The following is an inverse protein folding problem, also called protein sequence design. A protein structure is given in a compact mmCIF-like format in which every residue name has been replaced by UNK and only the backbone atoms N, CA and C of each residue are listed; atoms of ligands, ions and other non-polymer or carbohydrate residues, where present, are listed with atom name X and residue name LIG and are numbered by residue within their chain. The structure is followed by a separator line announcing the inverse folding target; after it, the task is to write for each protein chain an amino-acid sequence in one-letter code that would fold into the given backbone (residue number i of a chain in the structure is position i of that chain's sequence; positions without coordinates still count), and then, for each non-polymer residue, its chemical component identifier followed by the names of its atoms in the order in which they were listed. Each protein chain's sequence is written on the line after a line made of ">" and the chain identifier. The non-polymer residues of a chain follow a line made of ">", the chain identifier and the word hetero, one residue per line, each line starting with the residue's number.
data_IF_349386548821
#
_entry.id   IF_349386548821
#
_cell.length_a   1.000
_cell.length_b   1.000
_cell.length_c   1.000
_cell.angle_alpha   90.00
_cell.angle_beta   90.00
_cell.angle_gamma   90.00
#
_symmetry.space_group_name_H-M   'P 1'
#
loop_
_entity.id
_entity.type
_entity.pdbx_description
1 polymer ?
#
# COMPACT_ATOMS: atom_id res chain seq x y z
N UNK A 1 -14.67 8.00 -13.86
CA UNK A 1 -13.72 6.73 -13.94
C UNK A 1 -14.19 5.98 -13.06
N UNK A 2 -13.46 4.34 -13.45
CA UNK A 2 -13.78 3.15 -12.48
C UNK A 2 -12.65 3.14 -11.36
N UNK A 3 -13.64 2.48 -10.13
CA UNK A 3 -12.90 2.70 -9.11
C UNK A 3 -12.40 1.41 -8.29
N UNK A 4 -11.29 1.51 -7.20
CA UNK A 4 -10.93 0.16 -6.73
C UNK A 4 -11.12 0.72 -5.10
N UNK A 5 -12.18 -0.20 -4.73
CA UNK A 5 -12.07 -0.04 -2.60
C UNK A 5 -11.17 -0.59 -2.43
N UNK A 6 -10.15 -0.06 -1.80
CA UNK A 6 -8.74 -0.92 -1.61
C UNK A 6 -9.17 -1.27 0.62
N UNK A 7 -9.18 -1.80 0.96
CA UNK A 7 -9.68 -2.27 2.14
C UNK A 7 -8.00 -2.65 2.90
N UNK A 8 -8.00 -1.96 3.78
CA UNK A 8 -6.29 -2.20 4.12
C UNK A 8 -6.93 -2.60 5.97
N UNK A 9 -6.98 -3.72 6.39
CA UNK A 9 -7.36 -4.34 7.67
C UNK A 9 -6.47 -4.35 8.38
N UNK A 10 -5.88 -3.74 9.79
CA UNK A 10 -4.58 -4.02 10.31
C UNK A 10 -3.30 -3.09 10.05
N UNK A 11 -2.44 -3.87 10.60
CA UNK A 11 -0.54 -2.65 10.33
C UNK A 11 -0.52 -3.97 9.00
N UNK A 12 -0.33 -5.05 8.72
CA UNK A 12 -0.54 -5.38 7.62
C UNK A 12 -1.03 -4.90 6.43
N UNK A 13 -2.17 -4.81 6.66
CA UNK A 13 -3.12 -3.67 5.12
C UNK A 13 -2.66 -2.39 5.52
N UNK A 14 -2.01 -1.97 6.69
CA UNK A 14 -1.65 -0.38 6.30
C UNK A 14 -0.20 -0.39 5.54
N UNK A 15 1.31 -1.48 5.94
CA UNK A 15 2.12 -1.42 4.90
C UNK A 15 2.01 -1.81 3.91
N UNK A 16 1.25 -2.49 3.54
CA UNK A 16 0.72 -3.25 2.12
C UNK A 16 0.65 -2.52 0.96
N UNK A 17 -0.43 -1.01 1.47
CA UNK A 17 -0.60 0.04 1.09
C UNK A 17 0.33 0.94 0.98
N UNK A 18 1.31 1.14 2.03
CA UNK A 18 2.56 2.39 1.95
C UNK A 18 3.18 1.69 0.38
N UNK A 19 3.40 0.27 0.19
CA UNK A 19 4.08 -0.54 -0.97
C UNK A 19 2.95 -0.17 -2.51
N UNK A 20 1.93 -0.09 -2.40
CA UNK A 20 1.27 0.08 -3.45
C UNK A 20 1.38 1.50 -4.02
N UNK A 21 1.15 2.48 -2.78
CA UNK A 21 1.36 4.23 -3.59
C UNK A 21 2.43 4.29 -3.66
N UNK A 22 3.82 3.86 -3.19
CA UNK A 22 5.30 4.15 -3.91
C UNK A 22 5.21 2.95 -5.22
N UNK A 23 4.62 1.67 -5.16
CA UNK A 23 4.51 1.43 -6.73
C UNK A 23 3.38 2.65 -7.67
N UNK A 24 2.73 2.75 -7.61
CA UNK A 24 2.15 3.82 -7.98
C UNK A 24 2.86 5.09 -8.35
N UNK A 25 3.47 5.83 -7.56
CA UNK A 25 4.60 6.57 -7.79
C UNK A 25 5.62 6.55 -8.45
N UNK A 26 6.23 5.62 -8.71
CA UNK A 26 6.92 4.71 -10.08
C UNK A 26 6.13 4.21 -11.07
N UNK A 27 5.02 4.26 -11.34
CA UNK A 27 4.53 4.22 -12.33
C UNK A 27 3.30 2.98 -13.11
N UNK A 28 3.37 2.08 -11.63
CA UNK A 28 2.93 0.54 -11.72
C UNK A 28 1.24 1.52 -12.31
N UNK A 29 1.11 0.26 -13.65
CA UNK A 29 -0.46 0.66 -14.30
C UNK A 29 -1.76 0.06 -13.21
N UNK A 30 -2.70 0.86 -12.83
CA UNK A 30 -3.91 0.75 -12.32
C UNK A 30 -5.20 0.26 -13.37
N UNK A 31 -4.45 0.12 -14.26
CA UNK A 31 -5.49 -0.19 -15.64
C UNK A 31 -6.78 0.57 -16.40
N UNK A 32 -6.54 1.98 -15.78
CA UNK A 32 -7.19 3.05 -15.09
C UNK A 32 -8.23 2.94 -13.91
N UNK A 33 -8.35 2.01 -13.24
CA UNK A 33 -8.84 2.72 -12.02
C UNK A 33 -8.50 3.79 -10.88
N UNK A 34 -9.09 4.41 -10.20
CA UNK A 34 -9.22 5.11 -8.99
C UNK A 34 -8.84 4.49 -7.94
N UNK A 35 -7.66 4.51 -7.39
CA UNK A 35 -7.55 3.80 -5.90
C UNK A 35 -8.16 4.69 -4.98
N UNK A 36 -8.89 3.96 -3.96
CA UNK A 36 -9.58 4.50 -2.73
C UNK A 36 -9.15 3.39 -1.45
N UNK A 37 -8.23 3.96 -0.70
CA UNK A 37 -7.70 2.97 0.11
C UNK A 37 -8.67 3.43 1.29
N UNK A 38 -9.17 2.06 2.16
CA UNK A 38 -9.78 2.69 3.40
C UNK A 38 -9.35 1.69 4.52
N UNK A 39 -8.85 2.07 5.41
CA UNK A 39 -8.17 1.84 6.50
C UNK A 39 -8.96 1.48 7.62
N UNK A 40 -8.64 0.20 7.79
CA UNK A 40 -9.54 -0.54 9.06
C UNK A 40 -8.28 -1.15 10.10
N UNK A 41 -8.37 0.10 11.16
CA UNK A 41 -7.39 -0.38 11.55
C UNK A 41 -7.87 0.40 13.36
N UNK A 42 -8.28 -0.57 14.22
CA UNK A 42 -8.65 -0.14 15.74
C UNK A 42 -7.91 0.52 15.92
N UNK A 43 -6.41 0.35 15.81
CA UNK A 43 -5.09 1.17 16.97
C UNK A 43 -5.14 2.63 16.50
N UNK A 44 -5.37 3.37 17.32
CA UNK A 44 -5.79 4.85 16.30
C UNK A 44 -4.39 5.59 16.35
N UNK A 45 -3.32 5.15 17.70
CA UNK A 45 -2.16 5.99 18.04
C UNK A 45 -1.03 5.46 17.05
N UNK A 46 -1.19 4.46 16.66
CA UNK A 46 0.35 3.89 15.77
C UNK A 46 0.42 4.76 14.49
N UNK A 47 1.92 5.52 14.74
CA UNK A 47 2.39 5.98 14.05
C UNK A 47 2.94 5.58 12.33
N UNK A 48 2.60 4.30 11.87
CA UNK A 48 2.61 3.58 10.87
C UNK A 48 0.95 4.35 9.96
N UNK A 49 0.10 4.41 10.87
CA UNK A 49 -1.51 4.68 10.49
C UNK A 49 -1.44 6.49 9.86
N UNK A 50 -0.88 6.99 10.58
CA UNK A 50 -0.03 8.87 10.54
C UNK A 50 0.71 9.00 9.42
N UNK A 51 1.59 8.34 8.89
CA UNK A 51 2.69 8.19 8.11
C UNK A 51 2.14 7.94 6.77
N UNK A 52 1.31 6.58 6.67
CA UNK A 52 0.14 6.45 5.71
C UNK A 52 -0.62 7.53 4.89
N UNK A 53 -0.87 8.26 5.93
CA UNK A 53 -1.84 9.34 5.51
C UNK A 53 -1.40 10.59 5.09
N UNK A 54 -0.26 10.47 5.28
CA UNK A 54 1.01 11.72 5.16
C UNK A 54 1.29 11.60 3.48
N UNK A 55 1.52 10.53 3.20
CA UNK A 55 2.63 9.95 2.29
C UNK A 55 1.25 9.99 0.78
N UNK A 56 -0.19 9.06 1.35
CA UNK A 56 -0.85 9.12 0.62
C UNK A 56 -1.61 11.28 -0.13
N UNK A 57 -1.77 12.02 1.52
CA UNK A 57 -1.47 13.54 0.58
C UNK A 57 -0.48 13.91 0.41
N UNK A 58 0.85 13.35 0.12
CA UNK A 58 2.01 14.01 -1.07
C UNK A 58 1.72 13.53 -1.63
N UNK A 59 1.13 11.97 -2.20
CA UNK A 59 0.94 11.22 -3.40
C UNK A 59 -0.33 12.20 -4.45
N UNK A 60 -1.05 12.77 -3.30
CA UNK A 60 -2.30 13.04 -3.97
C UNK A 60 -1.77 14.57 -4.53
N UNK A 61 -1.09 15.45 -3.62
CA UNK A 61 -0.44 16.77 -4.22
C UNK A 61 0.39 16.67 -5.25
N UNK A 62 1.28 16.06 -5.61
CA UNK A 62 2.03 15.69 -6.57
C UNK A 62 1.58 15.48 -7.54
N UNK A 63 0.20 14.47 -7.88
CA UNK A 63 -0.84 14.28 -8.87
C UNK A 63 -1.65 15.40 -9.04
N UNK A 64 -2.41 16.16 -8.44
CA UNK A 64 -3.05 17.62 -8.60
C UNK A 64 -2.24 18.32 -9.24
N UNK A 65 -1.22 18.46 -8.69
CA UNK A 65 -0.17 19.48 -9.38
C UNK A 65 0.18 19.01 -10.73
N UNK A 66 0.55 17.89 -10.82
CA UNK A 66 0.88 17.26 -12.57
C UNK A 66 -0.42 17.59 -13.35
N UNK A 67 -1.52 17.47 -13.07
CA UNK A 67 -2.51 17.62 -13.73
C UNK A 67 -3.35 19.16 -14.00
N UNK A 68 -3.16 19.96 -13.09
CA UNK A 68 -3.60 21.31 -13.10
C UNK A 68 -2.75 21.95 -13.42
N UNK A 69 -3.08 22.88 -14.48
CA UNK A 69 -2.09 24.47 -14.70
C UNK A 69 -2.97 25.60 -14.05
N UNK A 70 -3.77 25.12 -13.47
CA UNK A 70 -4.07 26.37 -12.79
C UNK A 70 -5.20 27.32 -13.11
N UNK A 71 -5.83 26.88 -14.41
CA UNK A 71 -7.08 26.65 -15.64
C UNK A 71 -7.49 25.93 -15.92
N UNK A 72 -7.12 24.45 -15.89
CA UNK A 72 -7.77 23.43 -16.37
C UNK A 72 -7.06 22.50 -15.80
N UNK A 73 -7.69 21.27 -16.07
CA UNK A 73 -7.44 20.02 -15.83
C UNK A 73 -6.95 19.21 -16.86
N UNK A 74 -5.69 18.62 -16.80
CA UNK A 74 -5.45 18.11 -17.80
C UNK A 74 -5.27 16.32 -17.84
N UNK A 75 -4.82 15.51 -18.58
CA UNK A 75 -5.33 14.22 -18.50
C UNK A 75 -3.85 13.95 -17.77
N UNK A 76 -4.34 12.51 -16.89
CA UNK A 76 -2.90 11.77 -16.27
C UNK A 76 -1.55 11.76 -17.29
N UNK A 77 -0.33 11.92 -16.65
CA UNK A 77 0.74 11.24 -17.00
C UNK A 77 0.74 10.56 -17.35
N UNK A 78 1.58 9.57 -18.15
CA UNK A 78 1.75 8.44 -18.08
C UNK A 78 3.19 8.21 -17.53
N UNK A 79 3.38 6.96 -16.58
CA UNK A 79 4.73 6.56 -15.56
C UNK A 79 4.22 8.05 -14.50
N UNK A 80 5.07 7.89 -13.75
CA UNK A 80 5.39 8.64 -12.85
C UNK A 80 4.19 9.45 -12.06
N UNK A 81 3.19 8.99 -10.72
CA UNK A 81 2.25 9.46 -10.81
C UNK A 81 1.31 9.70 -11.37
N UNK A 82 1.00 8.54 -12.29
CA UNK A 82 0.27 8.52 -13.47
C UNK A 82 -1.11 8.50 -13.39
N UNK A 83 -1.72 7.90 -11.75
CA UNK A 83 -3.06 7.38 -11.43
C UNK A 83 -3.62 8.23 -10.51
N UNK A 84 -4.82 8.17 -10.38
CA UNK A 84 -5.15 8.85 -9.08
C UNK A 84 -5.73 8.11 -7.90
N UNK A 85 -5.27 8.91 -6.68
CA UNK A 85 -5.92 8.15 -5.41
C UNK A 85 -6.85 9.16 -4.94
N UNK A 86 -7.77 8.70 -4.53
CA UNK A 86 -9.23 8.98 -3.71
C UNK A 86 -9.46 8.76 -2.28
N UNK A 87 -9.28 9.73 -1.15
CA UNK A 87 -10.17 8.76 -0.08
C UNK A 87 -11.50 9.58 -0.05
N UNK A 88 -12.03 8.47 0.80
CA UNK A 88 -13.62 8.50 0.58
C UNK A 88 -14.34 10.00 1.06
N UNK A 89 -13.35 10.86 1.62
CA UNK A 89 -13.53 12.40 2.07
C UNK A 89 -13.81 12.50 0.47
N UNK A 90 -13.04 12.92 0.10
CA UNK A 90 -12.74 13.06 -1.19
C UNK A 90 -13.77 12.71 -2.48
N UNK A 91 -14.50 11.69 -1.78
CA UNK A 91 -15.75 10.95 -3.07
C UNK A 91 -16.64 12.23 -2.18
N UNK A 92 -17.17 12.09 -0.80
CA UNK A 92 -18.26 12.50 0.00
C UNK A 92 -18.15 14.24 -0.72
N UNK A 93 -17.08 14.81 -1.41
CA UNK A 93 -16.54 16.16 -1.19
C UNK A 93 -17.26 17.20 -0.31
N UNK A 94 -16.40 16.59 0.62
CA UNK A 94 -16.24 16.79 2.09
C UNK A 94 -14.76 17.32 2.91
N UNK A 95 -14.49 18.65 2.81
CA UNK A 95 -13.42 19.30 3.56
C UNK A 95 -12.77 18.66 5.24
N UNK A 96 -13.92 17.82 5.48
CA UNK A 96 -14.54 17.13 6.62
C UNK A 96 -13.92 16.05 6.93
N UNK A 97 -12.54 15.98 7.63
CA UNK A 97 -11.62 14.73 8.39
C UNK A 97 -12.51 13.52 8.94
N UNK A 98 -13.21 12.88 8.04
CA UNK A 98 -13.84 11.58 8.53
C UNK A 98 -12.61 10.78 9.29
N UNK A 99 -12.12 11.07 10.07
CA UNK A 99 -11.37 10.07 11.02
C UNK A 99 -12.11 9.43 11.78
N UNK A 100 -13.21 8.93 11.19
CA UNK A 100 -13.97 8.01 12.18
C UNK A 100 -12.84 7.16 13.06
N UNK A 101 -12.58 7.17 14.40
CA UNK A 101 -11.67 6.70 14.79
C UNK A 101 -12.30 5.46 14.91
N UNK A 102 -11.91 4.27 14.30
CA UNK A 102 -12.49 2.71 14.45
C UNK A 102 -11.76 2.66 15.66
N UNK A 103 -12.56 2.31 16.96
CA UNK A 103 -11.23 2.84 18.07
C UNK A 103 -12.12 3.32 19.01
N UNK A 104 -12.49 2.44 19.81
CA UNK A 104 -13.48 3.38 21.04
C UNK A 104 -12.32 3.37 22.28
N UNK A 105 -12.08 4.05 23.43
CA UNK A 105 -11.25 3.74 24.39
C UNK A 105 -12.11 3.20 25.56
N UNK A 106 -13.23 2.58 25.70
CA UNK A 106 -14.18 1.97 26.00
C UNK A 106 -13.27 0.52 26.12
N UNK A 107 -13.79 -0.61 27.29
CA UNK A 107 -13.48 -1.40 27.65
C UNK A 107 -14.49 -2.45 27.02
N UNK A 108 -13.68 -3.70 26.64
CA UNK A 108 -14.55 -4.32 26.04
C UNK A 108 -16.02 -4.81 26.63
N UNK A 109 -15.52 -4.82 28.09
CA UNK A 109 -17.04 -5.36 28.36
C UNK A 109 -18.11 -4.68 28.85
N UNK A 110 -17.60 -3.66 29.13
CA UNK A 110 -18.81 -2.14 28.44
C UNK A 110 -19.13 -2.09 27.29
N UNK A 111 -18.33 -2.23 26.45
CA UNK A 111 -19.35 -2.51 25.08
C UNK A 111 -20.04 -3.54 24.82
N UNK A 112 -20.00 -4.98 25.31
CA UNK A 112 -20.68 -6.17 25.06
C UNK A 112 -21.69 -5.51 26.52
N UNK A 113 -21.95 -4.56 27.46
CA UNK A 113 -22.86 -4.43 28.11
C UNK A 113 -22.89 -5.73 29.72
N UNK A 114 -21.81 -5.82 29.56
CA UNK A 114 -21.38 -7.17 30.79
C UNK A 114 -22.08 -6.71 31.77
N UNK A 115 -22.26 -5.55 32.38
CA UNK A 115 -22.70 -5.10 33.66
C UNK A 115 -24.27 -4.99 34.05
N UNK A 116 -24.78 -4.79 32.73
CA UNK A 116 -26.38 -5.19 32.30
C UNK A 116 -26.97 -7.30 32.52
N UNK A 117 -25.86 -8.06 32.79
CA UNK A 117 -26.15 -9.32 33.28
C UNK A 117 -26.48 -8.90 34.62
N UNK A 118 -27.38 -10.11 35.06
CA UNK A 118 -27.72 -9.78 37.30
C UNK A 118 -26.00 -10.65 37.33
N UNK A 119 -25.62 -10.60 38.46
CA UNK A 119 -24.60 -11.36 38.99
C UNK A 119 -24.76 -12.48 39.25
N UNK A 120 -26.01 -13.63 39.42
CA UNK A 120 -26.52 -14.60 39.24
C UNK A 120 -26.80 -15.56 37.84
N UNK A 121 -26.65 -14.37 36.56
CA UNK A 121 -26.99 -14.91 35.75
C UNK A 121 -25.96 -16.16 34.54
N UNK A 122 -26.43 -16.55 34.43
CA UNK A 122 -25.97 -17.98 33.67
C UNK A 122 -25.03 -17.86 32.50
N UNK A 123 -25.60 -16.48 31.66
CA UNK A 123 -24.45 -16.43 30.70
C UNK A 123 -23.34 -16.04 31.28
N UNK A 124 -23.42 -15.10 32.35
CA UNK A 124 -21.93 -14.83 33.16
C UNK A 124 -20.57 -16.02 32.72
N UNK A 125 -21.37 -17.09 32.49
CA UNK A 125 -19.96 -18.21 32.84
C UNK A 125 -20.06 -18.46 31.04
N UNK A 126 -20.76 -18.08 30.34
CA UNK A 126 -20.62 -18.20 29.17
C UNK A 126 -19.51 -17.34 28.40
N UNK A 127 -19.79 -16.10 28.95
CA UNK A 127 -18.51 -15.13 29.01
C UNK A 127 -17.37 -15.17 29.49
N UNK A 128 -17.34 -15.77 30.60
CA UNK A 128 -16.23 -16.59 31.06
C UNK A 128 -15.36 -17.42 30.38
N UNK A 129 -16.17 -18.39 29.60
CA UNK A 129 -15.75 -19.06 28.79
C UNK A 129 -14.91 -18.60 27.49
N UNK A 130 -15.29 -17.84 27.11
CA UNK A 130 -15.18 -17.05 25.77
C UNK A 130 -14.21 -15.67 25.83
N UNK A 131 -13.98 -15.33 26.81
CA UNK A 131 -13.24 -14.71 26.72
C UNK A 131 -12.01 -14.47 28.63
N UNK A 132 -11.34 -14.04 28.45
CA UNK A 132 -10.37 -13.87 29.55
C UNK A 132 -10.94 -12.70 30.10
N UNK A 133 -10.42 -12.66 31.46
CA UNK A 133 -10.75 -11.58 32.00
C UNK A 133 -10.04 -9.70 31.47
N UNK A 134 -8.46 -10.16 30.92
CA UNK A 134 -7.58 -9.72 30.33
C UNK A 134 -7.80 -9.35 29.28
N UNK A 135 -9.07 -9.65 28.15
CA UNK A 135 -9.62 -9.86 26.82
C UNK A 135 -10.80 -8.66 27.59
N UNK A 136 -11.82 -8.74 28.31
CA UNK A 136 -12.50 -7.94 28.98
C UNK A 136 -12.54 -6.77 29.15
N UNK A 137 -11.20 -6.66 29.81
CA UNK A 137 -10.55 -5.38 30.16
C UNK A 137 -9.85 -4.59 29.67
N UNK A 138 -9.47 -4.95 27.81
CA UNK A 138 -8.46 -4.26 27.66
C UNK A 138 -9.89 -2.96 26.50
N UNK A 139 -9.08 -1.72 26.08
CA UNK A 139 -9.52 -1.28 25.53
C UNK A 139 -9.67 -1.31 24.25
N UNK A 140 -10.78 -0.71 23.48
CA UNK A 140 -10.92 -1.25 21.67
C UNK A 140 -10.14 -0.55 20.94
N UNK A 141 -9.23 0.81 21.88
CA UNK A 141 -8.98 1.55 20.66
C UNK A 141 -7.08 1.08 20.69
N UNK A 142 -6.75 0.06 21.40
CA UNK A 142 -5.67 -0.86 20.82
C UNK A 142 -5.58 -2.22 20.72
N UNK A 143 -7.00 -2.09 19.58
CA UNK A 143 -6.99 -3.50 19.10
C UNK A 143 -7.20 -4.71 19.31
N UNK A 144 -7.12 -6.06 18.80
CA UNK A 144 -7.64 -6.99 19.53
C UNK A 144 -6.53 -7.90 19.71
N UNK A 145 -5.28 -7.26 19.48
CA UNK A 145 -3.91 -7.76 20.01
C UNK A 145 -3.86 -9.43 20.07
N UNK A 146 -3.91 -9.86 18.42
CA UNK A 146 -4.05 -11.35 18.53
C UNK A 146 -5.15 -11.80 18.74
N UNK A 147 -6.23 -11.50 19.26
CA UNK A 147 -7.87 -12.19 19.53
C UNK A 147 -8.43 -12.01 18.64
N UNK A 148 -8.72 -12.96 17.71
CA UNK A 148 -9.75 -13.37 16.78
C UNK A 148 -11.89 -13.04 17.53
N UNK A 149 -11.48 -13.88 18.39
CA UNK A 149 -12.56 -14.21 18.85
C UNK A 149 -13.58 -12.49 19.69
N UNK A 150 -12.88 -11.90 20.00
CA UNK A 150 -12.95 -10.42 20.54
C UNK A 150 -13.48 -9.33 19.28
N UNK A 151 -12.35 -9.73 18.23
CA UNK A 151 -12.38 -8.70 16.93
C UNK A 151 -13.83 -9.10 15.83
N UNK A 152 -14.07 -10.53 16.06
CA UNK A 152 -15.58 -10.76 15.22
C UNK A 152 -16.69 -10.37 16.06
N UNK A 153 -16.88 -10.06 17.50
CA UNK A 153 -17.87 -9.54 17.60
C UNK A 153 -17.96 -7.77 17.40
N UNK A 154 -16.95 -7.20 17.57
CA UNK A 154 -16.79 -5.33 17.62
C UNK A 154 -16.23 -5.60 16.35
N UNK A 155 -15.79 -5.73 15.34
CA UNK A 155 -15.54 -5.25 13.73
C UNK A 155 -16.98 -5.55 12.84
N UNK A 156 -17.90 -6.02 13.37
CA UNK A 156 -19.10 -6.03 12.78
C UNK A 156 -20.08 -5.36 12.43
N UNK A 157 -20.14 -4.61 14.08
CA UNK A 157 -20.79 -3.76 14.13
C UNK A 157 -20.16 -2.16 13.97
N UNK A 158 -18.94 -2.22 14.38
CA UNK A 158 -18.42 -1.05 13.90
C UNK A 158 -18.52 -0.83 12.33
N UNK A 159 -18.23 -1.56 11.37
CA UNK A 159 -18.25 -2.05 9.94
C UNK A 159 -19.81 -1.13 9.51
N UNK A 160 -20.70 -1.51 9.90
CA UNK A 160 -22.57 -1.73 9.76
C UNK A 160 -23.06 0.01 10.27
N UNK A 161 -22.31 0.54 11.22
CA UNK A 161 -22.17 1.69 11.97
C UNK A 161 -21.36 3.16 11.04
N UNK A 162 -20.36 2.22 10.38
CA UNK A 162 -19.54 3.48 9.98
C UNK A 162 -19.66 4.42 9.03
N UNK A 163 -19.64 5.18 8.83
CA UNK A 163 -19.70 6.47 8.01
C UNK A 163 -18.93 6.18 6.61
N UNK A 164 -18.12 5.62 6.72
CA UNK A 164 -17.16 5.29 5.89
C UNK A 164 -17.85 4.05 4.78
N UNK A 165 -18.47 3.21 5.64
CA UNK A 165 -18.55 2.38 4.91
C UNK A 165 -20.20 2.36 4.31
N UNK A 166 -21.00 3.60 5.00
CA UNK A 166 -22.41 3.84 3.72
C UNK A 166 -21.72 5.26 2.79
N UNK A 167 -20.52 5.61 2.80
CA UNK A 167 -19.70 6.43 1.61
C UNK A 167 -19.67 5.45 1.27
N UNK A 168 -18.81 4.07 1.08
CA UNK A 168 -18.54 3.56 0.10
C UNK A 168 -19.57 2.89 -0.62
N UNK A 169 -20.67 2.38 0.45
CA UNK A 169 -21.77 1.90 -0.10
C UNK A 169 -22.88 3.25 -1.56
N UNK A 170 -22.37 4.28 -0.76
CA UNK A 170 -22.79 5.43 -1.84
C UNK A 170 -22.67 5.20 -3.12
N UNK A 171 -20.57 5.69 -2.89
CA UNK A 171 -20.13 5.70 -4.13
C UNK A 171 -19.76 4.59 -5.03
N UNK A 172 -20.12 2.84 -4.72
CA UNK A 172 -19.54 2.32 -5.24
C UNK A 172 -20.88 1.98 -6.61
N UNK A 173 -20.20 1.89 -8.05
CA UNK A 173 -20.95 1.90 -8.92
C UNK A 173 -20.56 1.01 -9.42
N UNK A 174 -21.29 0.33 -10.83
CA UNK A 174 -21.09 -0.63 -11.24
C UNK A 174 -19.52 -0.76 -12.38
N UNK A 175 -19.26 -1.87 -12.18
CA UNK A 175 -17.46 -1.95 -12.84
C UNK A 175 -16.81 -1.23 -11.79
N UNK A 176 -16.77 -1.18 -10.69
CA UNK A 176 -16.08 -0.84 -9.64
C UNK A 176 -15.81 -2.26 -9.16
N UNK A 177 -14.54 -2.16 -8.41
CA UNK A 177 -13.90 -3.13 -7.58
C UNK A 177 -13.73 -3.03 -6.35
N UNK A 178 -13.52 -4.63 -5.46
CA UNK A 178 -13.44 -4.06 -4.23
C UNK A 178 -11.67 -5.34 -4.43
N UNK A 179 -11.30 -4.59 -3.27
CA UNK A 179 -9.95 -5.44 -3.24
C UNK A 179 -9.10 -5.10 -1.38
N UNK A 180 -9.24 -6.53 -0.98
CA UNK A 180 -9.04 -6.68 0.69
C UNK A 180 -7.84 -7.03 0.73
N UNK A 181 -7.34 -6.06 1.75
CA UNK A 181 -5.67 -6.62 2.23
C UNK A 181 -5.81 -7.08 3.69
N UNK A 182 -5.08 -8.10 3.70
CA UNK A 182 -5.25 -8.29 5.64
C UNK A 182 -4.29 -9.58 5.55
N UNK A 183 -3.87 -9.95 6.90
CA UNK A 183 -3.09 -10.61 7.35
C UNK A 183 -3.38 -11.82 7.98
N UNK A 184 -3.47 -13.17 8.07
CA UNK A 184 -4.11 -14.37 8.74
C UNK A 184 -3.64 -14.76 9.99
N UNK A 185 -2.41 -14.06 10.38
CA UNK A 185 -1.71 -14.39 11.84
C UNK A 185 -1.96 -13.18 12.94
N UNK A 186 -2.35 -11.92 12.40
CA UNK A 186 -2.89 -11.07 13.18
C UNK A 186 -4.55 -11.37 13.90
N UNK A 187 -4.68 -10.53 14.83
CA UNK A 187 -6.05 -10.52 15.17
C UNK A 187 -7.22 -9.60 14.71
N UNK A 188 -6.27 -8.50 14.11
CA UNK A 188 -7.68 -7.75 13.13
C UNK A 188 -7.72 -7.95 12.17
N UNK A 189 -6.94 -8.41 11.73
CA UNK A 189 -6.90 -8.82 9.97
C UNK A 189 -7.40 -10.03 9.64
N UNK A 190 -6.95 -11.16 10.41
CA UNK A 190 -8.07 -12.77 10.74
C UNK A 190 -9.36 -12.61 10.71
N UNK A 191 -9.85 -11.82 11.53
CA UNK A 191 -11.11 -11.44 11.89
C UNK A 191 -12.37 -10.17 10.92
N UNK A 192 -11.20 -9.13 11.09
CA UNK A 192 -11.90 -8.87 10.04
C UNK A 192 -12.21 -8.46 8.32
N UNK A 193 -11.47 -9.42 7.39
CA UNK A 193 -11.80 -9.57 6.49
C UNK A 193 -13.22 -11.12 6.41
N UNK A 194 -12.92 -11.72 7.02
CA UNK A 194 -14.90 -12.21 6.52
C UNK A 194 -15.72 -11.66 6.78
N UNK A 195 -15.73 -10.68 7.83
CA UNK A 195 -16.87 -9.83 8.51
C UNK A 195 -17.18 -9.22 7.36
N UNK A 196 -15.92 -7.99 7.07
CA UNK A 196 -16.22 -6.92 5.69
C UNK A 196 -16.66 -8.01 4.57
N UNK A 197 -15.99 -9.13 4.19
CA UNK A 197 -16.49 -9.42 3.04
C UNK A 197 -18.51 -10.11 2.90
N UNK A 198 -18.47 -10.86 3.94
CA UNK A 198 -19.72 -10.83 4.45
C UNK A 198 -20.63 -9.60 4.77
N UNK A 199 -20.78 -8.76 4.99
CA UNK A 199 -21.30 -7.07 4.99
C UNK A 199 -21.30 -7.07 3.50
N UNK A 200 -19.94 -6.62 2.58
CA UNK A 200 -20.69 -6.79 1.57
C UNK A 200 -21.01 -7.29 0.43
N UNK A 201 -21.14 -8.50 0.66
CA UNK A 201 -21.81 -9.67 0.16
C UNK A 201 -23.48 -9.61 0.38
N UNK A 202 -23.69 -8.90 1.49
CA UNK A 202 -25.25 -9.16 2.43
C UNK A 202 -25.98 -7.62 2.07
N UNK A 203 -25.05 -6.41 1.31
CA UNK A 203 -25.84 -4.80 0.34
C UNK A 203 -26.48 -5.49 -0.09
N UNK A 204 -27.99 -6.24 0.10
CA UNK A 204 -28.97 -6.51 -0.58
C UNK A 204 -29.68 -4.99 -1.82
N UNK A 205 -29.67 -4.07 -0.97
CA UNK A 205 -29.62 -2.94 -1.32
C UNK A 205 -29.47 -2.02 -2.31
N UNK A 206 -28.12 -2.74 -2.12
CA UNK A 206 -26.78 -1.99 -3.31
C UNK A 206 -26.29 -2.77 -3.93
N UNK A 207 -26.82 -3.36 -5.76
CA UNK A 207 -26.75 -4.26 -6.02
C UNK A 207 -24.86 -4.18 -6.68
N UNK A 208 -24.18 -2.77 -7.07
CA UNK A 208 -23.26 -2.57 -7.10
C UNK A 208 -21.83 -2.90 -6.38
N UNK A 209 -22.50 -2.83 -5.15
CA UNK A 209 -21.49 -3.30 -4.24
C UNK A 209 -21.23 -4.62 -3.76
N UNK A 210 -22.99 -5.46 -3.85
CA UNK A 210 -22.86 -6.92 -3.21
C UNK A 210 -22.35 -7.60 -4.94
N UNK A 211 -22.75 -6.83 -5.68
CA UNK A 211 -21.86 -8.05 -7.50
C UNK A 211 -20.31 -7.74 -7.49
N UNK A 212 -19.85 -6.02 -6.78
CA UNK A 212 -18.25 -6.09 -6.98
C UNK A 212 -17.50 -7.09 -7.36
N UNK A 213 -16.56 -7.08 -8.29
CA UNK A 213 -15.91 -8.25 -8.33
C UNK A 213 -14.39 -7.91 -7.89
N UNK A 214 -14.08 -9.13 -6.79
CA UNK A 214 -13.52 -8.98 -5.55
C UNK A 214 -12.57 -9.63 -5.63
N UNK A 215 -11.14 -8.96 -5.22
CA UNK A 215 -9.79 -9.47 -4.73
C UNK A 215 -9.38 -9.38 -3.42
N UNK A 216 -8.64 -10.23 -2.77
CA UNK A 216 -8.21 -10.45 -1.66
C UNK A 216 -6.80 -10.96 -1.61
N UNK A 217 -6.07 -9.77 -1.01
CA UNK A 217 -4.81 -10.68 -0.57
C UNK A 217 -4.73 -11.03 1.22
N UNK A 218 -4.50 -12.46 1.04
CA UNK A 218 -4.38 -12.85 2.69
C UNK A 218 -2.58 -13.66 2.93
N UNK A 219 -2.20 -11.96 3.96
CA UNK A 219 -0.69 -12.24 4.08
C UNK A 219 -0.46 -13.06 4.96
N UNK A 220 0.38 -14.78 5.23
CA UNK A 220 0.99 -15.19 5.45
C UNK A 220 2.00 -15.06 6.94
N UNK A 221 2.49 -15.45 7.73
CA UNK A 221 3.36 -15.00 8.55
C UNK A 221 4.82 -14.47 8.32
N UNK A 222 5.33 -13.01 8.21
CA UNK A 222 6.74 -13.30 7.30
C UNK A 222 7.46 -12.52 8.66
N UNK A 223 7.31 -12.29 9.51
CA UNK A 223 8.10 -11.86 10.71
C UNK A 223 7.97 -12.18 12.10
N UNK A 224 8.96 -12.20 13.01
CA UNK A 224 8.39 -12.46 14.45
C UNK A 224 8.82 -11.71 15.23
N UNK A 225 8.82 -11.58 16.88
CA UNK A 225 8.83 -10.79 17.59
C UNK A 225 9.42 -11.36 18.44
N UNK A 226 10.58 -10.47 19.32
CA UNK A 226 10.80 -11.12 20.40
C UNK A 226 10.40 -11.22 21.86
N UNK A 227 10.43 -12.07 22.74
CA UNK A 227 9.67 -13.07 23.10
C UNK A 227 9.35 -12.48 24.32
N UNK A 228 7.48 -12.10 24.52
CA UNK A 228 6.72 -11.78 24.97
C UNK A 228 6.91 -11.71 27.07
N UNK A 229 7.93 -12.78 27.67
CA UNK A 229 8.21 -13.07 28.62
C UNK A 229 9.59 -12.05 29.01
N UNK A 230 10.61 -11.23 27.94
CA UNK A 230 11.41 -10.51 27.86
C UNK A 230 11.04 -8.92 27.94
N UNK A 231 9.68 -8.74 26.98
CA UNK A 231 9.25 -7.45 26.54
C UNK A 231 8.03 -6.94 27.42
N UNK A 232 7.37 -8.09 28.05
CA UNK A 232 6.02 -7.50 28.86
C UNK A 232 4.98 -7.30 27.73
N UNK A 233 4.95 -7.83 26.45
CA UNK A 233 3.72 -7.63 25.28
C UNK A 233 2.84 -9.25 25.45
N UNK A 234 1.62 -8.91 24.94
CA UNK A 234 0.36 -9.66 24.38
C UNK A 234 0.60 -10.32 23.34
N UNK A 235 1.53 -10.38 22.82
CA UNK A 235 1.61 -10.87 21.22
C UNK A 235 3.20 -11.79 21.45
N UNK A 236 2.66 -12.76 20.96
CA UNK A 236 3.52 -13.85 20.85
C UNK A 236 3.45 -14.50 19.30
N UNK A 237 5.14 -14.36 18.76
CA UNK A 237 4.86 -14.90 17.53
C UNK A 237 5.02 -16.23 17.32
N UNK A 238 5.64 -17.23 18.13
CA UNK A 238 5.28 -18.60 18.04
C UNK A 238 4.08 -18.91 17.55
N UNK A 239 3.13 -18.28 18.19
CA UNK A 239 1.46 -18.72 18.15
C UNK A 239 1.01 -18.47 16.44
N UNK A 240 1.90 -17.44 15.84
CA UNK A 240 1.42 -17.21 14.58
C UNK A 240 1.13 -18.10 13.70
N UNK A 241 1.72 -19.28 13.34
CA UNK A 241 1.34 -20.26 12.23
C UNK A 241 0.49 -21.19 12.77
N UNK A 242 0.39 -21.36 14.25
CA UNK A 242 -1.04 -22.31 14.49
C UNK A 242 -2.53 -21.24 14.55
N UNK A 243 -2.38 -19.90 14.95
CA UNK A 243 -3.36 -19.22 14.37
C UNK A 243 -3.31 -19.09 13.13
N UNK A 244 -2.70 -19.12 11.81
CA UNK A 244 -2.62 -19.29 10.57
C UNK A 244 -3.60 -20.24 10.28
N UNK A 245 -3.26 -21.41 10.70
CA UNK A 245 -4.04 -22.82 10.48
C UNK A 245 -5.51 -22.71 11.12
N UNK A 246 -5.70 -22.17 12.21
CA UNK A 246 -7.01 -22.07 12.71
C UNK A 246 -8.23 -21.41 11.43
N UNK A 247 -7.50 -20.36 11.05
CA UNK A 247 -7.66 -19.04 10.75
C UNK A 247 -7.92 -19.58 8.92
N UNK A 248 -7.30 -20.21 8.34
CA UNK A 248 -7.55 -20.81 6.96
C UNK A 248 -8.62 -21.81 7.18
N UNK A 249 -8.23 -22.82 8.34
CA UNK A 249 -10.18 -23.80 8.23
C UNK A 249 -11.38 -22.86 8.22
N UNK A 250 -11.09 -21.84 8.81
CA UNK A 250 -12.58 -20.95 8.90
C UNK A 250 -12.46 -20.42 7.57
N UNK A 251 -11.70 -19.88 7.24
CA UNK A 251 -12.17 -19.01 5.10
C UNK A 251 -12.13 -19.91 4.19
N UNK A 252 -11.67 -21.63 4.42
CA UNK A 252 -12.32 -22.43 3.33
C UNK A 252 -13.63 -22.25 3.08
N UNK A 253 -14.23 -22.46 4.00
CA UNK A 253 -16.03 -22.28 4.54
C UNK A 253 -16.69 -20.75 4.11
N UNK A 254 -16.12 -19.72 4.69
CA UNK A 254 -17.00 -18.57 4.85
C UNK A 254 -16.60 -17.48 3.86
N UNK A 255 -15.13 -17.69 2.92
CA UNK A 255 -15.18 -16.71 2.32
C UNK A 255 -14.79 -16.90 0.94
N UNK A 256 -15.32 -15.79 -0.04
CA UNK A 256 -15.59 -16.17 -1.21
C UNK A 256 -15.10 -15.09 -2.34
N UNK A 257 -14.20 -14.56 -1.98
CA UNK A 257 -13.97 -13.63 -2.92
C UNK A 257 -13.43 -14.21 -4.03
N UNK A 258 -13.55 -13.63 -5.41
CA UNK A 258 -13.57 -14.10 -6.99
C UNK A 258 -12.47 -14.27 -7.26
N UNK A 259 -11.08 -13.94 -6.55
CA UNK A 259 -9.58 -13.97 -6.25
C UNK A 259 -9.06 -13.93 -4.81
N UNK A 260 -8.69 -14.72 -4.79
CA UNK A 260 -7.64 -15.22 -3.58
C UNK A 260 -6.43 -15.31 -3.34
N UNK A 261 -5.28 -14.07 -3.15
CA UNK A 261 -3.69 -14.22 -2.98
C UNK A 261 -3.44 -14.72 -2.48
N UNK A 262 -2.50 -15.75 -1.61
CA UNK A 262 -1.93 -16.21 -0.63
C UNK A 262 -0.63 -15.22 -0.44
N UNK A 263 -0.16 -14.75 0.29
CA UNK A 263 1.67 -14.37 -0.23
C UNK A 263 2.17 -15.00 1.35
N UNK A 264 3.26 -14.94 1.36
CA UNK A 264 3.71 -15.20 2.98
C UNK A 264 5.35 -15.74 2.41
N UNK A 265 5.77 -15.80 3.62
CA UNK A 265 7.18 -16.37 3.72
C UNK A 265 7.53 -18.07 4.38
N UNK A 266 8.51 -18.60 4.01
CA UNK A 266 8.72 -20.09 4.44
C UNK A 266 9.28 -20.05 5.87
N UNK A 267 9.50 -19.06 6.56
CA UNK A 267 9.99 -18.96 7.79
C UNK A 267 10.00 -17.47 8.24
N UNK A 268 10.29 -16.94 9.70
CA UNK A 268 10.23 -15.53 9.68
C UNK A 268 11.34 -15.18 10.02
N UNK A 269 11.92 -14.61 9.39
CA UNK A 269 13.81 -14.23 8.57
C UNK A 269 13.59 -13.15 9.45
N UNK A 270 13.43 -12.24 9.91
CA UNK A 270 13.21 -11.39 10.22
C UNK A 270 12.52 -10.99 11.83
N UNK A 271 12.89 -10.71 12.74
CA UNK A 271 12.47 -10.51 14.28
C UNK A 271 12.48 -9.57 14.67
N UNK A 272 11.33 -8.57 15.50
CA UNK A 272 11.25 -6.75 15.54
C UNK A 272 11.56 -6.93 17.11
N UNK A 273 11.57 -6.16 17.52
CA UNK A 273 11.18 -5.18 18.65
C UNK A 273 9.80 -5.78 19.38
N UNK A 274 8.92 -6.52 20.40
CA UNK A 274 8.19 -6.66 20.60
C UNK A 274 7.66 -5.27 21.07
N UNK A 275 7.33 -3.87 20.78
CA UNK A 275 6.60 -2.99 21.25
C UNK A 275 5.41 -2.59 20.85
N UNK A 276 4.34 -3.20 21.47
CA UNK A 276 3.18 -2.79 20.96
C UNK A 276 2.37 -1.35 20.18
N UNK A 277 3.29 -0.59 21.22
CA UNK A 277 3.08 1.25 20.39
C UNK A 277 4.28 1.47 19.87
N UNK A 278 5.18 1.13 19.89
CA UNK A 278 5.96 1.60 18.84
C UNK A 278 5.92 0.66 17.38
N UNK A 279 6.13 -0.39 17.52
CA UNK A 279 5.94 -0.99 15.93
C UNK A 279 6.68 -0.85 15.06
N UNK A 280 8.13 -0.49 15.15
CA UNK A 280 8.93 0.42 14.40
C UNK A 280 9.40 -0.68 13.22
N UNK A 281 8.66 -1.90 12.16
CA UNK A 281 8.78 -2.53 11.70
C UNK A 281 8.97 -2.23 10.30
N UNK A 282 10.15 -2.03 9.80
CA UNK A 282 10.99 -1.42 8.46
C UNK A 282 9.86 -2.34 7.44
N UNK A 283 9.79 -1.74 6.00
CA UNK A 283 9.61 -2.12 5.28
C UNK A 283 9.81 -3.75 4.70
N UNK A 284 8.83 -4.94 4.12
CA UNK A 284 9.30 -6.16 4.25
C UNK A 284 8.75 -6.37 2.85
N UNK A 285 9.96 -7.07 2.28
CA UNK A 285 9.31 -7.75 0.42
C UNK A 285 8.50 -8.90 0.50
N UNK A 286 7.70 -9.13 1.83
CA UNK A 286 6.24 -10.11 1.76
C UNK A 286 4.91 -8.65 1.45
N UNK A 287 4.82 -7.59 1.95
CA UNK A 287 4.67 -6.70 1.59
C UNK A 287 4.34 -6.12 0.39
N UNK A 288 5.48 -5.99 -0.09
CA UNK A 288 5.78 -5.27 -1.84
C UNK A 288 5.16 -6.69 -2.89
N UNK A 289 5.48 -8.07 -1.98
CA UNK A 289 4.68 -8.83 -3.36
C UNK A 289 3.28 -9.07 -3.20
N UNK A 290 3.13 -8.78 -1.54
CA UNK A 290 1.19 -8.40 -1.69
C UNK A 290 0.46 -7.32 -2.51
N UNK A 291 1.30 -6.22 -2.21
CA UNK A 291 0.86 -5.39 -3.28
C UNK A 291 1.05 -5.55 -4.34
N UNK A 292 1.97 -6.32 -5.46
CA UNK A 292 1.97 -6.91 -6.47
C UNK A 292 0.25 -7.57 -6.88
N UNK A 293 0.03 -8.28 -6.13
CA UNK A 293 -1.51 -9.07 -6.14
C UNK A 293 -2.74 -7.91 -6.38
N UNK A 294 -2.88 -6.35 -5.98
CA UNK A 294 -3.88 -5.52 -6.71
C UNK A 294 -3.61 -5.35 -7.92
N UNK A 295 -2.08 -5.33 -8.65
CA UNK A 295 -1.92 -4.81 -10.07
C UNK A 295 -2.39 -5.72 -11.12
N UNK A 296 -1.49 -7.11 -10.62
CA UNK A 296 -2.49 -8.13 -10.88
C UNK A 296 -3.43 -8.68 -11.24
N UNK A 297 -4.50 -8.31 -10.33
CA UNK A 297 -6.02 -8.03 -10.05
C UNK A 297 -6.67 -7.52 -11.07
N UNK A 298 -6.41 -6.20 -10.67
CA UNK A 298 -6.64 -5.03 -11.95
C UNK A 298 -6.86 -5.20 -13.49
N UNK A 299 -5.85 -6.11 -13.91
CA UNK A 299 -6.02 -6.83 -15.22
C UNK A 299 -6.75 -8.02 -15.47
N UNK A 300 -7.62 -8.20 -14.27
CA UNK A 300 -8.24 -9.72 -14.53
C UNK A 300 -9.78 -9.14 -14.83
N UNK A 301 -10.43 -10.14 -15.40
CA UNK A 301 -11.68 -10.11 -15.91
C UNK A 301 -12.79 -11.07 -14.18
N UNK A 302 -13.71 -11.09 -14.21
CA UNK A 302 -15.07 -12.07 -13.79
C UNK A 302 -14.12 -13.00 -14.11
N UNK A 303 -13.97 -14.34 -13.07
CA UNK A 303 -13.74 -15.65 -13.25
C UNK A 303 -15.05 -16.26 -13.41
N UNK A 304 -15.15 -17.91 -14.01
CA UNK A 304 -16.39 -18.37 -13.96
C UNK A 304 -16.30 -19.11 -12.56
N UNK A 305 -15.71 -19.46 -11.75
CA UNK A 305 -15.11 -19.68 -10.33
C UNK A 305 -14.39 -19.05 -9.03
N UNK A 306 -14.05 -18.76 -8.52
CA UNK A 306 -13.13 -18.38 -7.12
C UNK A 306 -11.95 -19.08 -7.55
N UNK A 307 -10.83 -18.13 -7.46
CA UNK A 307 -9.65 -18.68 -7.51
C UNK A 307 -8.53 -18.25 -7.16
N UNK A 308 -7.73 -19.16 -6.76
CA UNK A 308 -7.09 -19.10 -5.19
C UNK A 308 -4.89 -19.13 -6.42
N UNK A 309 -4.43 -18.22 -6.12
CA UNK A 309 -3.47 -17.67 -6.73
C UNK A 309 -2.47 -17.21 -5.60
N UNK A 310 -1.35 -17.37 -5.89
CA UNK A 310 0.17 -17.16 -4.89
C UNK A 310 0.88 -15.77 -5.98
N UNK A 311 2.23 -15.31 -5.68
CA UNK A 311 2.47 -13.90 -5.92
C UNK A 311 4.10 -15.01 -5.91
N UNK A 312 5.05 -15.79 -6.16
CA UNK A 312 5.74 -16.91 -5.60
C UNK A 312 7.33 -15.98 -6.54
N UNK A 313 8.55 -16.03 -5.82
CA UNK A 313 9.51 -16.15 -6.62
C UNK A 313 9.73 -17.01 -6.85
N UNK A 314 10.73 -17.53 -7.97
CA UNK A 314 11.95 -18.57 -8.86
C UNK A 314 12.70 -19.08 -7.87
N UNK A 315 13.91 -18.74 -7.19
CA UNK A 315 14.70 -18.72 -6.35
C UNK A 315 14.42 -18.41 -5.47
N UNK A 316 14.60 -19.44 -4.38
CA UNK A 316 14.86 -19.17 -2.81
C UNK A 316 15.90 -18.45 -2.41
N UNK A 317 16.28 -16.87 -2.56
CA UNK A 317 17.53 -16.59 -2.15
C UNK A 317 17.37 -15.61 -0.93
N UNK A 318 17.81 -15.27 -0.02
CA UNK A 318 18.37 -14.56 0.99
C UNK A 318 18.22 -12.88 0.56
N UNK A 319 19.09 -12.46 -0.67
CA UNK A 319 18.72 -11.34 -1.42
C UNK A 319 18.42 -11.11 -2.89
N UNK A 320 16.90 -10.92 -3.12
CA UNK A 320 16.59 -11.02 -4.45
C UNK A 320 17.15 -9.62 -5.57
N UNK A 321 16.93 -10.33 -6.65
CA UNK A 321 17.65 -9.65 -7.89
C UNK A 321 16.39 -9.94 -8.93
N UNK A 322 16.16 -10.01 -10.10
CA UNK A 322 15.09 -10.06 -11.27
C UNK A 322 15.28 -11.51 -11.75
N UNK A 323 16.31 -12.23 -11.58
CA UNK A 323 16.65 -13.74 -11.90
C UNK A 323 15.95 -14.15 -10.77
N UNK A 324 16.09 -14.34 -9.94
CA UNK A 324 15.79 -14.61 -8.46
C UNK A 324 14.17 -14.53 -7.71
N UNK A 325 13.78 -14.02 -8.49
CA UNK A 325 12.38 -13.05 -8.27
C UNK A 325 11.45 -13.55 -9.41
N UNK A 326 11.97 -13.11 -10.61
CA UNK A 326 11.78 -14.16 -11.67
C UNK A 326 10.57 -13.15 -12.82
N UNK A 327 10.34 -13.63 -14.10
CA UNK A 327 9.71 -12.43 -15.05
C UNK A 327 8.63 -12.21 -14.61
N UNK A 328 7.87 -12.44 -13.64
CA UNK A 328 6.20 -11.82 -13.05
C UNK A 328 6.97 -10.56 -12.45
N UNK A 329 8.31 -10.25 -12.05
CA UNK A 329 8.62 -9.14 -11.44
C UNK A 329 8.92 -7.80 -12.01
N UNK A 330 8.81 -7.97 -13.72
CA UNK A 330 9.49 -6.94 -14.03
C UNK A 330 9.06 -5.99 -14.30
N UNK A 331 7.60 -5.55 -14.23
CA UNK A 331 7.09 -4.20 -14.03
C UNK A 331 7.52 -3.59 -13.01
N UNK A 332 7.54 -4.46 -11.83
CA UNK A 332 7.39 -3.97 -10.17
C UNK A 332 8.85 -3.75 -10.42
N UNK A 333 9.94 -4.12 -10.46
CA UNK A 333 11.73 -3.89 -10.63
C UNK A 333 11.28 -2.83 -11.35
N UNK A 334 11.02 -2.46 -12.54
CA UNK A 334 11.14 -1.49 -13.79
C UNK A 334 10.45 -0.37 -13.04
N UNK A 335 9.34 -0.11 -12.32
CA UNK A 335 8.87 0.47 -11.42
C UNK A 335 9.89 1.81 -10.45
N UNK A 336 10.24 0.79 -9.50
CA UNK A 336 11.52 0.91 -8.24
C UNK A 336 12.30 1.46 -9.08
N UNK A 337 13.19 0.88 -10.03
CA UNK A 337 14.38 1.09 -10.75
C UNK A 337 14.19 2.83 -11.64
N UNK A 338 12.98 2.74 -12.01
CA UNK A 338 12.10 4.12 -12.70
C UNK A 338 13.01 5.15 -11.44
N UNK A 339 11.65 4.81 -10.51
CA UNK A 339 11.54 6.08 -9.47
C UNK A 339 12.98 6.25 -8.57
N UNK A 340 13.75 5.39 -9.23
CA UNK A 340 15.21 5.56 -7.96
C UNK A 340 15.93 6.48 -9.09
N UNK A 341 16.03 6.30 -10.91
CA UNK A 341 16.38 6.91 -11.58
C UNK A 341 15.89 8.37 -11.06
N UNK A 342 14.23 8.98 -11.23
CA UNK A 342 13.88 9.65 -11.52
C UNK A 342 14.40 10.78 -9.79
N UNK A 343 14.53 10.29 -8.84
CA UNK A 343 15.48 10.38 -7.41
C UNK A 343 16.66 11.51 -8.11
N UNK A 344 17.26 10.42 -8.63
CA UNK A 344 18.84 11.28 -9.18
C UNK A 344 18.62 12.35 -9.62
N UNK A 345 17.57 11.90 -10.33
CA UNK A 345 17.30 13.50 -11.31
C UNK A 345 16.97 14.58 -10.75
N UNK A 346 16.60 14.55 -9.84
CA UNK A 346 15.50 15.40 -9.07
C UNK A 346 16.78 16.25 -7.70
N UNK A 347 17.46 15.00 -7.03
CA UNK A 347 18.48 15.80 -6.59
C UNK A 347 19.80 16.20 -7.15
N UNK A 348 19.83 15.54 -8.22
CA UNK A 348 21.31 16.49 -9.52
C UNK A 348 21.03 17.76 -9.93
N UNK A 349 19.98 17.61 -10.59
CA UNK A 349 19.57 18.53 -11.40
C UNK A 349 19.75 20.00 -10.92
N UNK A 350 19.10 20.31 -9.74
CA UNK A 350 19.28 22.08 -9.62
C UNK A 350 20.72 22.19 -8.82
N UNK A 351 21.71 21.36 -8.90
CA UNK A 351 23.44 21.58 -9.03
C UNK A 351 23.84 22.06 -10.44
N UNK A 352 22.84 21.19 -11.43
CA UNK A 352 23.40 21.36 -12.88
C UNK A 352 23.78 22.30 -13.74
N UNK A 353 24.49 23.28 -13.89
CA UNK A 353 24.32 25.09 -13.99
C UNK A 353 24.48 24.95 -15.66
N UNK A 354 24.60 23.99 -16.22
CA UNK A 354 25.25 23.87 -17.58
C UNK A 354 23.99 22.94 -18.18
N UNK A 355 22.94 22.37 -17.53
CA UNK A 355 21.65 21.99 -18.22
C UNK A 355 20.80 22.71 -19.23
N UNK A 356 20.80 22.04 -20.23
CA UNK A 356 20.20 22.97 -21.41
C UNK A 356 18.50 23.60 -20.94
N UNK A 357 17.70 22.69 -20.40
CA UNK A 357 16.54 23.16 -19.96
C UNK A 357 16.40 23.70 -18.96
N UNK A 358 17.14 24.32 -18.26
CA UNK A 358 17.29 25.56 -17.04
C UNK A 358 17.08 27.13 -17.90
N UNK A 359 17.66 27.09 -18.76
CA UNK A 359 17.49 28.25 -20.03
C UNK A 359 16.18 28.02 -21.38
N UNK A 360 16.39 26.94 -21.54
CA UNK A 360 15.16 26.87 -22.85
C UNK A 360 14.07 26.33 -22.15
N UNK A 361 13.85 25.66 -21.26
CA UNK A 361 12.56 24.92 -21.06
C UNK A 361 11.69 25.72 -19.13
N UNK A 362 12.60 26.86 -19.13
CA UNK A 362 12.56 27.67 -17.74
C UNK A 362 13.11 26.28 -16.10
N UNK A 363 13.56 25.71 -16.41
CA UNK A 363 14.06 24.81 -14.82
C UNK A 363 15.03 25.05 -14.24
N UNK A 364 14.69 26.80 -13.72
CA UNK A 364 16.06 27.13 -13.12
C UNK A 364 15.62 27.04 -11.73
N UNK A 365 16.32 27.86 -10.76
CA UNK A 365 16.73 28.08 -9.67
C UNK A 365 15.28 28.18 -9.34
N UNK A 366 14.52 29.05 -9.47
CA UNK A 366 12.87 29.14 -9.78
C UNK A 366 11.82 28.34 -9.39
N UNK A 367 11.99 27.49 -10.73
CA UNK A 367 11.88 26.17 -10.66
C UNK A 367 12.08 25.23 -9.53
N UNK A 368 13.11 24.85 -9.09
CA UNK A 368 13.43 24.03 -8.52
C UNK A 368 13.43 24.48 -6.69
N UNK A 369 13.27 25.91 -6.68
CA UNK A 369 13.00 26.51 -5.06
C UNK A 369 11.23 26.64 -4.98
N UNK A 370 10.48 25.94 -6.16
CA UNK A 370 8.92 26.12 -6.06
C UNK A 370 8.17 24.83 -5.41
N UNK A 371 6.88 25.23 -4.61
CA UNK A 371 6.55 24.64 -3.69
C UNK A 371 5.94 23.15 -4.15
N UNK A 372 6.06 22.56 -5.75
CA UNK A 372 5.63 21.49 -6.33
C UNK A 372 6.85 20.75 -6.50
N UNK A 373 8.23 21.36 -6.93
CA UNK A 373 9.37 20.52 -6.74
C UNK A 373 9.82 20.37 -5.39
N UNK A 374 9.72 20.92 -4.50
CA UNK A 374 9.90 20.82 -3.24
C UNK A 374 8.99 19.76 -2.72
N UNK A 375 7.92 19.35 -2.98
CA UNK A 375 7.25 18.16 -2.50
C UNK A 375 7.45 16.96 -3.08
N UNK A 376 8.14 17.16 -4.63
CA UNK A 376 8.53 15.74 -4.93
C UNK A 376 10.01 15.32 -4.80
N UNK A 377 10.50 16.47 -4.18
CA UNK A 377 12.17 16.22 -3.60
C UNK A 377 11.98 15.14 -2.05
N UNK A 378 10.34 15.81 -1.65
CA UNK A 378 10.42 15.33 0.15
C UNK A 378 9.97 13.88 -0.35
N UNK A 379 9.01 13.50 -0.94
CA UNK A 379 8.32 12.09 -1.73
C UNK A 379 9.53 11.37 -1.96
N UNK A 380 10.68 11.87 -2.83
CA UNK A 380 11.68 11.11 -2.95
C UNK A 380 12.66 10.89 -2.14
N UNK A 381 12.66 11.72 -1.23
CA UNK A 381 13.32 11.20 0.41
C UNK A 381 12.78 10.08 0.83
N UNK A 382 11.20 9.80 1.22
CA UNK A 382 10.51 9.16 1.49
C UNK A 382 10.55 7.97 0.74
N UNK A 383 10.37 7.12 -0.37
CA UNK A 383 10.60 6.80 -1.46
C UNK A 383 12.31 6.05 -0.77
N UNK A 384 13.37 6.52 -1.22
CA UNK A 384 14.95 6.30 -0.96
C UNK A 384 14.70 5.42 0.27
N UNK A 385 14.15 6.15 1.41
CA UNK A 385 13.94 5.41 2.89
C UNK A 385 13.18 4.64 2.58
N UNK A 386 12.39 3.97 1.76
CA UNK A 386 11.22 2.96 1.84
C UNK A 386 12.28 1.50 0.77
N UNK A 387 13.05 2.28 0.06
CA UNK A 387 13.56 1.17 -0.61
C UNK A 387 14.80 0.51 0.33
N UNK A 388 15.39 1.85 0.80
CA UNK A 388 16.46 0.91 1.68
C UNK A 388 16.06 0.42 2.63
N UNK A 389 15.12 0.22 3.42
CA UNK A 389 14.51 -0.68 4.18
C UNK A 389 14.18 -2.05 3.46
N UNK A 390 13.61 -2.25 2.32
CA UNK A 390 13.33 -3.60 1.88
C UNK A 390 14.66 -3.89 1.37
N UNK A 391 15.55 -3.26 1.18
CA UNK A 391 17.18 -3.46 0.40
C UNK A 391 17.96 -4.14 1.55
N UNK A 392 17.70 -3.78 3.03
CA UNK A 392 18.75 -4.25 4.54
C UNK A 392 17.78 -5.59 4.93
N UNK A 393 16.59 -5.38 4.39
CA UNK A 393 15.20 -6.65 5.43
C UNK A 393 15.86 -7.87 5.07
N UNK A 394 15.64 -8.98 5.89
CA UNK A 394 15.23 -10.22 5.69
C UNK A 394 13.62 -10.76 5.23
N UNK A 395 13.68 -10.89 4.05
CA UNK A 395 14.17 -10.95 3.02
C UNK A 395 14.58 -9.47 1.88
N UNK A 396 15.72 -9.66 1.44
CA UNK A 396 16.00 -8.39 1.18
C UNK A 396 15.93 -8.36 -0.86
N UNK A 397 15.55 -7.25 -1.27
CA UNK A 397 14.92 -6.73 -2.11
C UNK A 397 15.58 -5.98 -2.66
N UNK A 398 16.72 -6.59 -3.47
CA UNK A 398 17.92 -5.87 -3.96
C UNK A 398 18.00 -6.01 -5.76
N UNK A 399 17.24 -5.46 -6.42
CA UNK A 399 17.25 -6.07 -8.26
C UNK A 399 18.18 -4.71 -8.09
N UNK A 400 18.42 -3.60 -7.77
CA UNK A 400 18.83 -2.50 -8.57
C UNK A 400 20.61 -2.16 -7.39
N UNK A 401 21.35 -1.58 -8.84
CA UNK A 401 22.17 -0.92 -8.14
C UNK A 401 22.56 -0.03 -8.21
N UNK A 402 22.06 1.14 -7.06
CA UNK A 402 21.60 2.03 -6.43
C UNK A 402 23.00 3.17 -5.77
N UNK A 403 23.20 3.91 -5.77
CA UNK A 403 24.45 5.04 -5.04
C UNK A 403 25.79 5.13 -6.08
N UNK A 404 25.36 4.45 -7.40
CA UNK A 404 27.07 5.14 -8.01
C UNK A 404 26.12 5.76 -9.43
N UNK A 405 26.02 7.27 -9.85
CA UNK A 405 25.82 7.73 -10.87
C UNK A 405 26.57 7.63 -12.09
N UNK A 406 28.01 7.08 -11.61
CA UNK A 406 28.98 6.98 -12.48
C UNK A 406 28.82 5.31 -13.73
N UNK A 407 27.82 4.55 -12.77
CA UNK A 407 28.26 3.01 -13.74
C UNK A 407 26.54 2.78 -13.65
N UNK A 408 25.70 3.30 -14.34
CA UNK A 408 24.44 3.57 -14.53
C UNK A 408 23.88 1.75 -15.82
N UNK A 409 25.16 1.93 -16.46
CA UNK A 409 24.79 0.82 -17.13
C UNK A 409 24.48 -0.59 -16.67
N UNK A 410 24.94 -0.93 -15.61
CA UNK A 410 24.16 -1.89 -14.62
C UNK A 410 23.33 -1.34 -13.21
N UNK A 411 22.28 -0.49 -13.80
CA UNK A 411 21.60 0.01 -12.65
C UNK A 411 20.65 -1.09 -12.45
N UNK A 412 19.82 -2.33 -12.99
CA UNK A 412 19.43 -2.96 -12.64
C UNK A 412 20.27 -4.18 -12.97
N UNK A 413 20.22 -5.04 -11.66
CA UNK A 413 21.28 -6.01 -11.74
C UNK A 413 20.84 -7.20 -12.65
N UNK A 414 21.62 -7.44 -13.36
CA UNK A 414 21.82 -9.01 -14.46
C UNK A 414 21.28 -8.22 -16.12
N UNK A 415 20.62 -7.09 -15.96
CA UNK A 415 20.76 -6.24 -17.29
C UNK A 415 21.60 -5.23 -17.32
N UNK A 416 22.17 -5.17 -18.61
CA UNK A 416 23.29 -4.07 -19.13
C UNK A 416 22.09 -3.59 -19.63
N UNK A 417 22.20 -2.09 -19.54
CA UNK A 417 21.49 -0.64 -20.05
C UNK A 417 22.25 0.11 -21.20
N UNK A 418 21.86 0.78 -22.22
CA UNK A 418 22.90 1.62 -23.09
C UNK A 418 23.34 3.32 -22.44
N UNK A 419 22.50 3.38 -21.05
CA UNK A 419 23.08 4.32 -20.49
C UNK A 419 24.51 4.20 -20.02
N UNK A 420 25.57 4.45 -19.95
CA UNK A 420 26.53 4.24 -18.92
C UNK A 420 26.64 5.25 -18.36
N UNK A 421 25.70 6.49 -17.95
CA UNK A 421 26.38 7.47 -16.66
C UNK A 421 24.70 8.25 -16.60
N UNK A 422 24.71 9.24 -15.72
CA UNK A 422 23.89 10.45 -16.08
C UNK A 422 23.78 11.05 -16.97
N UNK A 423 24.52 11.61 -18.02
CA UNK A 423 24.35 12.58 -19.51
C UNK A 423 23.57 11.80 -20.13
N UNK A 424 23.19 10.07 -20.11
CA UNK A 424 23.04 9.89 -21.68
C UNK A 424 21.09 10.10 -21.27
N UNK A 425 20.96 10.16 -19.44
CA UNK A 425 19.34 10.73 -19.14
C UNK A 425 19.51 11.84 -19.31
N UNK A 426 19.99 13.07 -19.23
CA UNK A 426 19.94 14.46 -19.56
C UNK A 426 19.84 14.76 -20.89
N UNK A 427 20.65 13.79 -21.77
CA UNK A 427 20.74 14.10 -22.83
C UNK A 427 19.61 14.32 -23.63
N UNK A 428 19.00 12.49 -23.08
CA UNK A 428 17.38 12.64 -24.24
C UNK A 428 16.57 13.25 -23.22
N UNK A 429 16.69 13.80 -22.25
CA UNK A 429 15.46 14.90 -21.15
C UNK A 429 15.68 16.10 -22.05
N UNK A 430 16.94 16.45 -22.80
CA UNK A 430 16.69 17.43 -24.16
C UNK A 430 16.24 17.17 -25.36
N UNK A 431 16.51 15.83 -25.96
CA UNK A 431 15.86 15.62 -26.78
C UNK A 431 14.58 15.35 -26.96
N UNK A 432 13.60 14.79 -26.23
CA UNK A 432 12.24 14.82 -25.45
C UNK A 432 11.73 16.09 -25.57
N UNK A 433 12.18 17.27 -24.63
CA UNK A 433 11.71 18.22 -24.48
C UNK A 433 11.85 19.21 -25.80
N UNK A 434 12.27 18.80 -27.08
CA UNK A 434 12.81 19.33 -28.25
C UNK A 434 11.38 19.09 -29.10
N UNK A 435 11.22 17.70 -28.86
CA UNK A 435 9.79 16.96 -29.76
C UNK A 435 8.60 18.05 -29.49
N UNK A 436 8.76 18.80 -28.09
CA UNK A 436 7.23 19.17 -28.02
C UNK A 436 7.54 20.92 -28.34
N UNK A 437 6.92 21.28 -29.16
CA UNK A 437 7.14 22.39 -30.06
C UNK A 437 6.83 23.80 -29.25
N UNK A 438 6.23 23.46 -27.72
CA UNK A 438 5.68 24.89 -27.12
C UNK A 438 7.27 25.09 -26.35
N UNK A 439 7.59 26.34 -26.46
CA UNK A 439 8.67 27.15 -25.82
C UNK A 439 7.57 27.12 -24.36
N UNK A 440 6.70 27.52 -24.23
CA UNK A 440 6.07 27.87 -22.83
C UNK A 440 4.96 27.06 -22.17
N UNK A 441 5.68 26.04 -21.12
CA UNK A 441 4.82 25.04 -20.67
C UNK A 441 3.73 26.12 -19.49
N UNK A 442 2.54 25.94 -19.57
CA UNK A 442 1.44 26.23 -18.97
C UNK A 442 1.73 25.19 -17.37
N UNK A 443 2.20 24.57 -17.37
CA UNK A 443 2.86 23.38 -16.37
C UNK A 443 4.15 22.74 -16.42
N UNK A 444 5.11 23.83 -16.21
CA UNK A 444 6.11 23.24 -16.23
C UNK A 444 6.92 21.90 -15.36
N UNK A 445 6.23 21.57 -14.18
CA UNK A 445 6.00 20.49 -13.34
C UNK A 445 5.64 18.91 -14.22
N UNK A 446 4.85 19.51 -14.76
CA UNK A 446 4.13 18.06 -15.29
C UNK A 446 5.19 18.16 -16.37
N UNK A 447 5.89 18.55 -16.90
CA UNK A 447 6.76 18.34 -18.43
C UNK A 447 7.76 18.19 -17.68
N UNK A 448 8.48 18.32 -16.77
CA UNK A 448 9.67 17.62 -16.07
C UNK A 448 9.37 16.64 -15.46
N UNK A 449 8.20 16.22 -15.18
CA UNK A 449 7.97 14.58 -15.01
C UNK A 449 8.07 13.79 -16.20
N UNK A 450 7.04 14.28 -16.84
CA UNK A 450 7.30 13.54 -18.58
C UNK A 450 8.15 13.52 -19.07
N UNK A 451 9.33 14.29 -19.29
CA UNK A 451 10.58 14.84 -19.46
C UNK A 451 11.47 13.72 -18.97
N UNK A 452 11.37 13.40 -17.66
CA UNK A 452 12.30 12.54 -16.92
C UNK A 452 11.90 10.93 -17.60
N UNK A 453 10.04 11.23 -17.38
CA UNK A 453 9.90 9.65 -17.34
C UNK A 453 10.35 9.21 -18.99
N UNK A 454 10.19 9.99 -19.90
CA UNK A 454 10.41 9.63 -21.40
C UNK A 454 12.14 9.37 -21.65
N UNK A 455 12.85 10.09 -21.04
CA UNK A 455 14.49 9.64 -20.99
C UNK A 455 14.69 8.19 -20.31
N UNK A 456 13.88 8.08 -19.23
CA UNK A 456 13.87 6.57 -18.38
C UNK A 456 13.62 5.37 -19.04
N UNK A 457 12.21 5.72 -19.12
CA UNK A 457 12.02 4.63 -19.81
C UNK A 457 12.89 4.81 -21.29
N UNK A 458 13.14 5.57 -22.36
CA UNK A 458 13.56 4.76 -22.99
C UNK A 458 14.96 3.78 -22.76
N UNK A 459 16.06 4.21 -22.08
CA UNK A 459 16.69 3.02 -21.21
C UNK A 459 16.41 1.63 -20.54
N UNK A 460 15.54 2.29 -19.87
CA UNK A 460 15.02 1.05 -18.78
C UNK A 460 13.88 0.00 -19.33
N UNK A 461 13.09 0.38 -20.30
CA UNK A 461 12.25 -0.67 -21.12
C UNK A 461 13.24 -1.82 -21.39
N UNK A 462 14.66 -1.76 -21.92
CA UNK A 462 15.04 -3.11 -21.95
C UNK A 462 15.18 -4.52 -21.01
N UNK A 463 14.43 -3.68 -20.24
CA UNK A 463 13.91 -4.83 -19.29
C UNK A 463 12.48 -6.13 -19.43
N UNK A 464 11.73 -5.48 -20.42
CA UNK A 464 11.24 -6.20 -21.09
C UNK A 464 11.53 -6.49 -22.65
N UNK A 465 12.31 -6.94 -22.61
CA UNK A 465 13.02 -7.49 -23.57
C UNK A 465 14.25 -8.81 -22.99
#
# INVERSE_FOLDING_TARGET
>A
MKKVFVFCIGGTGIRVMKSITMLMAGGMDTNGYVVVPIILDPHLDLEEKKNLHSLIAEYQEIYRRSINNGNQTLNPLSGFFGSDIRTIDDLNNQTNDTQETAGSKEKFRSYIELANLGTTDINNFLVETLFSTKNLNNPLSVGFKGNPNVGTVVLGEMIEGAEWFKSFKQHCEKDDRVFIISSIFGGTGASGYPLLEKKIRLSENEPAVKNALMGAVTVLPYYGLKDPATTGSDIDSANFYTKTKAALAYYHGTVKADYLYYVGETSLKQVYENDEKKQDDKANFIELVAASALFDFLKRGEPTRQQFLSRAIDDDKESLDLVSMGAGYKELIKSVADFMLLRLLVEELPEESFFPLSKNRGFNSSFYGDSAFQSLLRFCNGYYNWYLELAQNKRAFAPINFDNPKKMSGWIKTIELDAKDDSYYLLEMTKVSNKNKSKDHENKFRFFLQFAYDAIDKYTKKIYK
#
